data_IF_964576441384
#
_entry.id   IF_964576441384
#
_cell.length_a   1.000
_cell.length_b   1.000
_cell.length_c   1.000
_cell.angle_alpha   90.00
_cell.angle_beta   90.00
_cell.angle_gamma   90.00
#
_symmetry.space_group_name_H-M   'P 1'
#
loop_
_entity.id
_entity.type
_entity.pdbx_description
1 polymer ?
#
# COMPACT_ATOMS: atom_id res chain seq x y z
N UNK A 1 19.30 16.40 13.37
CA UNK A 1 17.84 15.51 12.97
C UNK A 1 16.74 15.94 13.84
N UNK A 2 15.71 16.42 13.08
CA UNK A 2 14.18 16.19 13.88
C UNK A 2 13.49 14.90 14.03
N UNK A 3 13.43 14.70 15.50
CA UNK A 3 13.14 13.88 16.16
C UNK A 3 11.74 14.01 16.53
N UNK A 4 10.69 14.44 16.23
CA UNK A 4 9.46 14.75 16.27
C UNK A 4 8.95 13.41 15.13
N UNK A 5 9.31 12.65 15.23
CA UNK A 5 8.86 11.52 13.75
C UNK A 5 7.26 11.36 14.03
N UNK A 6 6.31 11.37 13.04
CA UNK A 6 5.11 10.51 13.77
C UNK A 6 4.81 9.63 13.06
N UNK A 7 3.59 9.11 12.43
CA UNK A 7 3.41 7.64 11.41
C UNK A 7 2.46 9.00 10.23
N UNK A 8 2.27 10.21 10.37
CA UNK A 8 1.88 10.89 9.19
C UNK A 8 3.11 11.95 8.50
N UNK A 9 4.75 11.51 9.20
CA UNK A 9 5.53 12.54 9.06
C UNK A 9 5.97 11.46 7.69
N UNK A 10 6.37 12.41 6.67
CA UNK A 10 6.79 11.94 5.40
C UNK A 10 7.98 11.20 4.81
N UNK A 11 8.06 10.68 4.25
CA UNK A 11 9.65 9.65 4.13
C UNK A 11 9.89 9.56 2.64
N UNK A 12 11.16 9.47 2.48
CA UNK A 12 12.49 8.76 1.79
C UNK A 12 12.47 7.48 1.57
N UNK A 13 11.83 6.31 0.39
CA UNK A 13 11.74 5.25 0.70
C UNK A 13 12.94 4.86 -0.60
N UNK A 14 13.65 4.57 -0.86
CA UNK A 14 14.73 4.70 -2.18
C UNK A 14 14.77 6.16 -2.59
N UNK A 15 14.14 5.33 -4.28
CA UNK A 15 13.95 6.74 -5.31
C UNK A 15 12.29 7.18 -5.24
N UNK A 16 11.80 7.23 -3.93
CA UNK A 16 10.42 7.30 -3.88
C UNK A 16 9.89 7.87 -2.40
N UNK A 17 9.43 9.44 -2.46
CA UNK A 17 9.05 10.35 -1.59
C UNK A 17 7.56 9.29 -1.14
N UNK A 18 7.34 9.25 -0.04
CA UNK A 18 6.16 8.69 0.37
C UNK A 18 5.77 9.96 1.56
N UNK A 19 4.04 10.04 1.68
CA UNK A 19 3.35 10.53 1.90
C UNK A 19 3.46 10.43 3.63
N UNK A 20 3.48 9.26 3.89
CA UNK A 20 3.59 8.76 5.46
C UNK A 20 4.18 7.33 5.80
N UNK A 21 3.96 6.90 7.10
CA UNK A 21 4.59 5.64 7.24
C UNK A 21 4.17 4.51 7.96
N UNK A 22 2.77 4.72 6.96
CA UNK A 22 1.35 3.84 7.27
C UNK A 22 1.84 2.82 6.25
N UNK A 23 1.85 1.41 6.11
CA UNK A 23 1.78 0.48 5.11
C UNK A 23 0.69 -0.42 5.14
N UNK A 24 0.13 -0.87 3.93
CA UNK A 24 -0.58 -1.75 3.65
C UNK A 24 0.46 -3.68 3.47
N UNK A 25 0.30 -3.84 4.72
CA UNK A 25 1.04 -5.22 5.15
C UNK A 25 0.72 -6.36 3.75
N UNK A 26 0.84 -7.08 3.00
CA UNK A 26 0.89 -8.17 2.14
C UNK A 26 0.11 -9.40 3.07
N UNK A 27 -1.10 -9.11 2.30
CA UNK A 27 -2.49 -10.00 2.70
C UNK A 27 -2.85 -10.63 1.82
N UNK A 28 -2.81 -11.90 1.61
CA UNK A 28 -3.45 -13.13 0.90
C UNK A 28 -4.99 -13.04 1.59
N UNK A 29 -5.94 -12.86 0.09
CA UNK A 29 -7.03 -12.66 0.05
C UNK A 29 -7.54 -14.01 -0.76
N UNK A 30 -7.18 -15.04 -1.05
CA UNK A 30 -7.82 -15.88 -1.61
C UNK A 30 -8.81 -15.27 -2.74
N UNK A 31 -8.62 -14.69 -3.39
CA UNK A 31 -9.61 -14.35 -4.59
C UNK A 31 -9.19 -13.96 -6.18
N UNK A 32 -8.22 -14.91 -6.50
CA UNK A 32 -8.01 -14.85 -8.04
C UNK A 32 -8.77 -15.73 -8.98
N UNK A 33 -9.16 -15.35 -9.76
CA UNK A 33 -9.85 -16.28 -10.59
C UNK A 33 -9.31 -17.62 -11.16
N UNK A 34 -9.80 -18.28 -12.52
CA UNK A 34 -9.22 -19.16 -12.88
C UNK A 34 -8.20 -18.89 -13.53
N UNK A 35 -6.70 -19.70 -13.35
CA UNK A 35 -5.80 -18.93 -13.92
C UNK A 35 -4.66 -18.60 -13.22
N UNK A 36 -5.28 -18.24 -12.04
CA UNK A 36 -4.46 -16.83 -10.76
C UNK A 36 -4.79 -15.87 -11.40
N UNK A 37 -5.35 -15.66 -12.23
CA UNK A 37 -5.77 -14.33 -12.55
C UNK A 37 -6.08 -12.90 -11.85
N UNK A 38 -5.69 -11.89 -11.35
CA UNK A 38 -6.87 -11.08 -10.71
C UNK A 38 -7.65 -10.66 -11.58
N UNK A 39 -8.51 -10.08 -10.89
CA UNK A 39 -9.82 -9.53 -11.61
C UNK A 39 -10.15 -7.52 -11.69
N UNK A 40 -11.18 -7.33 -12.21
CA UNK A 40 -11.56 -5.74 -11.16
C UNK A 40 -11.90 -5.93 -9.92
N UNK A 41 -12.44 -7.18 -9.07
CA UNK A 41 -12.99 -6.88 -7.53
C UNK A 41 -11.22 -6.44 -7.01
N UNK A 42 -10.20 -7.49 -7.90
CA UNK A 42 -8.87 -6.99 -7.00
C UNK A 42 -8.23 -5.52 -6.90
N UNK A 43 -8.41 -5.01 -8.35
CA UNK A 43 -8.32 -3.23 -8.64
C UNK A 43 -9.01 -2.39 -7.72
N UNK A 44 -9.85 -2.82 -7.48
CA UNK A 44 -10.97 -1.86 -6.44
C UNK A 44 -10.39 -1.85 -5.08
N UNK A 45 -10.62 -3.75 -4.84
CA UNK A 45 -9.28 -3.28 -3.55
C UNK A 45 -8.66 -2.43 -3.28
N UNK A 46 -7.61 -2.78 -4.28
CA UNK A 46 -6.32 -1.97 -3.60
C UNK A 46 -6.62 -0.21 -3.86
N UNK A 47 -7.49 0.30 -4.94
CA UNK A 47 -7.66 1.61 -5.21
C UNK A 47 -8.21 1.81 -3.93
N UNK A 48 -9.08 1.21 -3.28
CA UNK A 48 -9.57 1.80 -1.68
C UNK A 48 -8.51 1.97 -0.90
N UNK A 49 -7.18 1.88 -1.03
CA UNK A 49 -6.08 2.13 -0.13
C UNK A 49 -4.84 2.70 -1.05
N UNK A 50 -5.06 3.07 -2.00
CA UNK A 50 -4.00 4.14 -2.20
C UNK A 50 -3.68 5.68 -1.79
N UNK A 51 -5.30 6.18 -0.58
CA UNK A 51 -5.29 7.18 -0.49
C UNK A 51 -4.19 7.90 0.66
#
# INVERSE_FOLDING_TARGET
>A
MNTEKNLFTPIDLGAYRLPNRIVMAPLTRNRAAAGNVPTELNAIYYAQRAT
#
